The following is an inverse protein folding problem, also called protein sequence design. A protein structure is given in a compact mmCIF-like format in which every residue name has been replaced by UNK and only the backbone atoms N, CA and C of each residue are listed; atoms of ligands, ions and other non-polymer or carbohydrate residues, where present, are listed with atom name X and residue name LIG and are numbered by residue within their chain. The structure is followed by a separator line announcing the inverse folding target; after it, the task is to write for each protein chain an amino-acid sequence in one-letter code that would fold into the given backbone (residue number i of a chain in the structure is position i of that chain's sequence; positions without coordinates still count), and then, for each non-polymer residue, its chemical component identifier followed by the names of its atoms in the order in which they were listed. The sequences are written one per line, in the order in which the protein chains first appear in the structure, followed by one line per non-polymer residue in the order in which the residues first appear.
data_IF_905443037955
#
_entry.id   IF_905443037955
#
_cell.length_a   1.000
_cell.length_b   1.000
_cell.length_c   1.000
_cell.angle_alpha   90.00
_cell.angle_beta   90.00
_cell.angle_gamma   90.00
#
_symmetry.space_group_name_H-M   'P 1'
#
loop_
_entity.id
_entity.type
_entity.pdbx_description
1 polymer ?
#
# COMPACT_ATOMS: atom_id res chain seq x y z
N UNK A 1 -14.64 14.29 -7.82
CA UNK A 1 -13.58 14.82 -7.72
C UNK A 1 -13.29 14.64 -5.56
N UNK A 2 -14.24 14.69 -4.90
CA UNK A 2 -13.62 14.44 -3.24
C UNK A 2 -12.70 12.62 -3.14
N UNK A 3 -13.38 12.05 -4.24
CA UNK A 3 -12.96 10.54 -3.97
C UNK A 3 -11.43 10.64 -4.58
N UNK A 4 -11.39 11.11 -5.97
CA UNK A 4 -10.30 11.31 -6.70
C UNK A 4 -8.89 11.47 -6.01
N UNK A 5 -9.42 12.77 -5.39
CA UNK A 5 -8.23 13.32 -4.40
C UNK A 5 -7.70 12.80 -3.15
N UNK A 6 -8.50 11.96 -2.55
CA UNK A 6 -8.15 11.56 -1.70
C UNK A 6 -7.59 10.68 -2.12
N UNK A 7 -7.49 9.44 -3.35
CA UNK A 7 -7.12 8.80 -4.05
C UNK A 7 -5.44 9.27 -4.28
N UNK A 8 -5.42 10.47 -4.96
CA UNK A 8 -4.02 10.82 -5.31
C UNK A 8 -3.28 11.27 -3.64
N UNK A 9 -4.78 11.77 -2.91
CA UNK A 9 -3.53 12.36 -1.55
C UNK A 9 -2.85 10.96 -1.08
N UNK A 10 -3.34 9.84 -0.59
CA UNK A 10 -2.95 8.67 -0.17
C UNK A 10 -1.55 8.00 -0.96
N UNK A 11 -1.93 8.26 -2.97
CA UNK A 11 -0.93 7.63 -3.54
C UNK A 11 0.93 8.25 -3.12
N UNK A 12 0.13 9.40 -3.08
CA UNK A 12 1.50 10.10 -2.97
C UNK A 12 1.90 10.20 -1.45
N UNK A 13 1.37 10.26 -0.70
CA UNK A 13 1.58 9.79 0.61
C UNK A 13 3.42 9.10 0.71
N UNK A 14 4.69 9.78 0.95
CA UNK A 14 5.71 9.44 1.42
C UNK A 14 5.87 8.27 1.87
N UNK A 15 5.37 8.56 3.59
CA UNK A 15 4.92 6.99 4.42
C UNK A 15 4.51 6.25 4.02
N UNK A 16 3.44 6.17 3.29
CA UNK A 16 2.93 4.99 2.82
C UNK A 16 3.47 4.45 1.81
N UNK A 17 3.95 4.76 0.85
CA UNK A 17 5.01 4.75 -0.42
C UNK A 17 6.25 3.60 0.35
N UNK A 18 6.77 4.22 1.64
CA UNK A 18 7.65 3.45 1.79
C UNK A 18 7.27 2.01 2.72
N UNK A 19 6.11 2.36 3.18
CA UNK A 19 5.84 1.09 4.28
C UNK A 19 5.22 -0.01 3.35
N UNK A 20 4.78 0.31 2.06
CA UNK A 20 4.18 -0.66 0.98
C UNK A 20 5.33 -1.72 0.09
N UNK A 21 6.83 -0.83 0.06
CA UNK A 21 7.69 -0.90 -0.87
C UNK A 21 8.19 -2.23 0.49
N UNK A 22 8.54 -1.45 1.54
CA UNK A 22 9.34 -2.52 2.46
C UNK A 22 8.58 -3.95 2.67
N UNK A 23 6.94 -3.67 2.46
CA UNK A 23 6.27 -5.06 2.65
C UNK A 23 6.55 -5.93 1.17
N UNK A 24 5.86 -5.40 0.36
CA UNK A 24 6.31 -5.72 -0.67
C UNK A 24 8.22 -6.85 -1.12
N UNK A 25 9.18 -5.94 -0.60
CA UNK A 25 10.59 -6.16 -0.72
C UNK A 25 10.81 -7.23 0.42
N UNK A 26 10.13 -7.09 1.52
CA UNK A 26 9.84 -8.70 2.07
C UNK A 26 9.22 -9.68 1.96
N UNK A 27 8.32 -9.35 1.00
CA UNK A 27 7.20 -10.77 0.18
C UNK A 27 7.99 -11.31 0.08
N UNK A 28 9.51 -10.98 -1.39
CA UNK A 28 10.46 -11.59 -2.10
C UNK A 28 11.30 -12.10 -1.16
N UNK A 29 11.75 -12.01 -0.35
CA UNK A 29 12.56 -12.71 0.59
C UNK A 29 12.12 -14.03 0.90
N UNK A 30 10.67 -14.12 1.18
CA UNK A 30 10.19 -15.69 1.65
C UNK A 30 10.45 -16.81 0.66
N UNK A 31 10.81 -17.81 1.60
CA UNK A 31 10.90 -19.12 0.91
C UNK A 31 10.09 -19.64 -0.12
N UNK A 32 8.51 -19.22 0.32
CA UNK A 32 7.32 -19.72 -0.09
C UNK A 32 7.06 -18.70 -0.63
N UNK A 33 6.58 -18.93 -2.14
CA UNK A 33 6.18 -17.20 -2.82
C UNK A 33 4.44 -17.33 -2.16
N UNK A 34 3.79 -18.11 -2.33
CA UNK A 34 2.19 -18.32 -1.99
C UNK A 34 2.05 -17.39 -0.70
N UNK A 35 3.04 -17.64 0.49
CA UNK A 35 3.03 -16.97 1.48
C UNK A 35 3.57 -15.72 1.40
N UNK A 36 4.47 -15.52 1.40
CA UNK A 36 5.17 -14.05 0.58
C UNK A 36 3.77 -12.69 -0.14
N UNK A 37 2.87 -13.43 -0.84
CA UNK A 37 1.94 -12.88 -1.71
C UNK A 37 0.67 -12.51 -0.58
N UNK A 38 0.82 -13.80 0.34
CA UNK A 38 -0.47 -13.52 1.21
C UNK A 38 0.43 -12.39 1.80
N UNK A 39 1.28 -12.38 2.69
CA UNK A 39 1.80 -11.64 3.72
C UNK A 39 1.40 -9.98 3.34
N UNK A 40 2.01 -9.79 1.70
CA UNK A 40 1.87 -8.81 0.93
C UNK A 40 0.40 -8.51 0.97
N UNK A 41 -0.48 -9.16 0.95
CA UNK A 41 -2.27 -8.92 0.81
C UNK A 41 -2.47 -8.25 2.43
N UNK A 42 -2.19 -9.28 3.11
CA UNK A 42 -2.02 -8.49 4.97
C UNK A 42 -1.86 -7.49 4.78
N UNK A 43 0.05 -6.96 4.90
CA UNK A 43 0.17 -6.13 5.07
C UNK A 43 -0.54 -4.51 4.11
N UNK A 44 -1.16 -4.90 2.91
CA UNK A 44 -1.97 -4.02 2.22
C UNK A 44 -3.25 -3.79 2.97
N UNK A 45 -4.04 -4.52 3.66
CA UNK A 45 -5.08 -4.44 4.36
C UNK A 45 -4.86 -3.93 5.73
N UNK A 46 -3.94 -4.17 6.50
CA UNK A 46 -3.33 -3.77 7.62
C UNK A 46 -3.08 -2.31 7.69
N UNK A 47 -2.43 -1.72 6.55
CA UNK A 47 -1.92 -0.92 6.45
C UNK A 47 -3.00 0.35 6.11
N UNK A 48 -3.90 0.09 5.27
CA UNK A 48 -4.68 0.69 4.86
C UNK A 48 -5.74 0.69 6.34
N UNK A 49 -6.27 0.03 6.64
CA UNK A 49 -6.86 0.06 8.19
C UNK A 49 -6.70 1.35 9.04
N UNK A 50 -4.88 0.43 9.85
CA UNK A 50 -4.46 1.29 10.78
C UNK A 50 -4.18 2.35 10.40
N UNK A 51 -3.27 2.79 9.19
CA UNK A 51 -3.19 4.10 8.26
C UNK A 51 -4.15 5.48 9.48
N UNK A 52 -4.99 5.19 8.81
CA UNK A 52 -6.48 6.79 9.01
C UNK A 52 -6.11 6.90 10.71
N UNK A 53 -5.99 5.92 11.33
CA UNK A 53 -6.48 5.86 13.02
C UNK A 53 -5.10 6.17 13.79
N UNK A 54 -4.32 5.71 13.28
CA UNK A 54 -2.55 5.66 13.89
C UNK A 54 -1.67 6.58 13.60
N UNK A 55 -2.17 6.89 12.60
CA UNK A 55 -1.23 7.95 11.74
C UNK A 55 -2.09 9.47 11.53
N UNK A 56 -2.99 8.75 11.07
CA UNK A 56 -3.91 11.03 10.57
C UNK A 56 -4.79 10.81 11.78
N UNK A 57 -4.84 10.13 13.13
CA UNK A 57 -5.82 10.25 13.85
C UNK A 57 -7.01 10.72 13.78
N UNK A 58 -7.68 10.29 12.48
CA UNK A 58 -8.92 10.14 11.89
C UNK A 58 -10.41 9.42 13.09
N UNK A 59 -11.25 9.71 12.91
CA UNK A 59 -12.20 8.77 13.69
C UNK A 59 -13.52 9.03 12.49
N UNK A 60 -14.32 8.07 13.32
CA UNK A 60 -15.76 7.74 12.65
C UNK A 60 -15.71 7.52 11.22
N UNK A 61 -16.75 8.14 10.75
CA UNK A 61 -17.22 7.50 9.01
C UNK A 61 -15.69 7.79 7.66
N UNK A 62 -15.52 8.89 7.95
CA UNK A 62 -14.42 9.32 7.49
C UNK A 62 -12.82 8.63 7.64
N UNK A 63 -12.65 7.98 8.96
CA UNK A 63 -11.89 6.89 9.18
C UNK A 63 -11.92 5.71 8.31
N UNK A 64 -13.13 5.44 8.65
CA UNK A 64 -13.94 3.93 7.61
C UNK A 64 -13.98 4.08 5.70
N UNK A 65 -13.89 5.41 5.97
CA UNK A 65 -14.12 5.91 4.03
C UNK A 65 -12.45 5.78 3.97
N UNK A 66 -11.23 6.51 4.51
CA UNK A 66 -10.43 6.20 4.11
C UNK A 66 -9.66 5.28 4.10
N UNK A 67 -9.65 4.27 5.17
CA UNK A 67 -9.32 3.15 4.77
C UNK A 67 -9.77 1.97 3.70
N UNK A 68 -10.82 1.76 3.37
CA UNK A 68 -11.66 1.27 2.29
C UNK A 68 -11.10 2.01 1.41
N UNK A 69 -10.68 3.20 0.63
CA UNK A 69 -10.07 3.57 -0.18
C UNK A 69 -8.32 3.45 0.03
N UNK A 70 -8.09 3.14 1.52
CA UNK A 70 -6.79 3.02 1.68
C UNK A 70 -6.14 1.39 1.06
N UNK A 71 -6.98 0.62 0.46
CA UNK A 71 -6.77 -0.76 0.63
C UNK A 71 -6.41 -0.49 -0.95
N UNK A 72 -6.96 -0.14 -1.52
CA UNK A 72 -6.80 0.24 -3.19
C UNK A 72 -5.66 0.98 -3.82
N UNK A 73 -5.46 2.31 -2.71
CA UNK A 73 -3.91 2.73 -2.85
C UNK A 73 -3.38 2.22 -2.86
N UNK A 74 -2.86 1.37 -1.64
CA UNK A 74 -2.05 0.46 -1.45
C UNK A 74 -1.55 -0.93 -2.39
N UNK A 75 -2.90 -1.17 -2.94
CA UNK A 75 -2.72 -1.99 -3.93
C UNK A 75 -2.10 -1.27 -5.09
N UNK A 76 -2.29 -0.32 -5.25
CA UNK A 76 -2.05 0.61 -6.82
C UNK A 76 -0.13 0.85 -6.28
N UNK A 77 -0.22 1.28 -5.32
CA UNK A 77 1.56 1.41 -5.13
C UNK A 77 2.05 0.16 -5.04
N UNK A 78 2.11 -0.78 -4.63
CA UNK A 78 2.57 -1.91 -4.58
C UNK A 78 2.78 -2.76 -5.96
N UNK A 79 1.95 -2.42 -6.73
CA UNK A 79 2.00 -2.99 -8.28
C UNK A 79 2.77 -1.64 -9.01
N UNK A 80 3.02 -0.69 -8.90
CA UNK A 80 3.90 0.34 -9.28
C UNK A 80 5.33 0.18 -8.41
N UNK A 81 5.56 -0.25 -7.66
CA UNK A 81 6.78 -0.63 -7.06
C UNK A 81 7.37 -1.88 -7.78
N UNK A 82 6.29 -2.82 -8.19
CA UNK A 82 6.39 -4.56 -8.44
C UNK A 82 6.87 -3.97 -10.03
N UNK A 83 6.09 -3.03 -10.80
CA UNK A 83 6.28 -2.61 -12.08
C UNK A 83 7.85 -1.91 -12.86
N UNK A 84 8.09 -1.01 -11.51
CA UNK A 84 9.56 -0.63 -11.57
C UNK A 84 10.44 -1.22 -11.17
N UNK A 85 10.61 -2.13 -10.56
CA UNK A 85 11.71 -3.78 -10.25
C UNK A 85 11.47 -3.79 -11.48
N UNK A 86 10.87 -4.51 -12.05
CA UNK A 86 10.72 -5.55 -13.55
C UNK A 86 11.19 -4.57 -14.60
N UNK A 87 11.22 -3.19 -14.04
CA UNK A 87 11.48 -2.24 -15.81
C UNK A 87 13.07 -2.19 -14.94
N UNK A 88 13.67 -1.70 -13.88
CA UNK A 88 15.19 -1.69 -13.65
C UNK A 88 15.37 -2.66 -13.98
N UNK A 89 15.13 -4.11 -13.61
CA UNK A 89 15.85 -5.76 -14.04
C UNK A 89 15.93 -5.64 -15.51
N UNK A 90 14.98 -5.39 -16.47
CA UNK A 90 15.38 -5.32 -17.85
C UNK A 90 16.18 -4.69 -18.11
N UNK A 91 16.32 -3.29 -17.95
CA UNK A 91 17.37 -2.22 -18.46
C UNK A 91 18.50 -2.11 -17.75
N UNK A 92 18.82 -2.63 -16.70
CA UNK A 92 20.11 -2.67 -15.58
C UNK A 92 20.50 -3.82 -15.59
#
# INVERSE_FOLDING_TARGET
MLLTAIVIAQILDPLRIVLIAIAYFLSLRVKQPSVGWLGLVAAIVIIAIFYPFVILGQSGDIAWMSGAVGVISNALIAAVVAGLLRLQRRFF
#
